data_IF_923897315077
#
_entry.id   IF_923897315077
#
_cell.length_a   1.000
_cell.length_b   1.000
_cell.length_c   1.000
_cell.angle_alpha   90.00
_cell.angle_beta   90.00
_cell.angle_gamma   90.00
#
_symmetry.space_group_name_H-M   'P 1'
#
loop_
_entity.id
_entity.type
_entity.pdbx_description
1 polymer ?
#
# COMPACT_ATOMS: atom_id res chain seq x y z
N UNK A 1 -48.01 63.06 -25.73
CA UNK A 1 -47.79 64.04 -25.08
C UNK A 1 -46.58 63.30 -23.88
N UNK A 2 -45.70 63.74 -23.33
CA UNK A 2 -45.04 64.74 -24.05
C UNK A 2 -43.43 64.75 -23.24
N UNK A 3 -42.16 65.02 -23.95
CA UNK A 3 -41.13 65.17 -23.38
C UNK A 3 -41.07 66.86 -22.82
N UNK A 4 -39.97 66.47 -21.46
CA UNK A 4 -39.09 67.65 -21.28
C UNK A 4 -38.62 67.58 -20.21
N UNK A 5 -37.26 66.98 -19.94
CA UNK A 5 -36.22 68.21 -19.70
C UNK A 5 -36.27 68.40 -18.02
N UNK A 6 -35.02 68.47 -17.39
CA UNK A 6 -34.47 69.92 -16.17
C UNK A 6 -32.96 69.60 -16.47
N UNK A 7 -32.29 70.72 -16.72
CA UNK A 7 -30.81 70.71 -16.64
C UNK A 7 -30.34 70.75 -15.25
N UNK A 8 -28.51 70.43 -15.80
CA UNK A 8 -27.39 70.66 -14.59
C UNK A 8 -26.89 71.94 -13.95
N UNK A 9 -26.89 72.20 -13.04
CA UNK A 9 -25.55 73.16 -12.69
C UNK A 9 -25.44 73.34 -10.80
N UNK A 10 -24.38 72.60 -10.73
CA UNK A 10 -22.94 72.96 -10.79
C UNK A 10 -22.47 74.46 -9.06
N UNK A 11 -22.27 73.56 -8.08
CA UNK A 11 -20.47 73.95 -7.44
C UNK A 11 -20.20 73.66 -6.25
N UNK A 12 -19.42 72.59 -5.66
CA UNK A 12 -18.12 72.97 -5.17
C UNK A 12 -17.71 73.12 -3.98
N UNK A 13 -17.00 72.59 -3.44
CA UNK A 13 -15.55 72.86 -2.75
C UNK A 13 -15.25 71.61 -1.88
N UNK A 14 -14.38 70.50 -2.47
CA UNK A 14 -13.65 70.03 -1.22
C UNK A 14 -12.86 70.63 -0.24
N UNK A 15 -11.28 69.86 0.13
CA UNK A 15 -10.98 68.69 0.04
C UNK A 15 -10.48 67.60 1.02
N UNK A 16 -10.29 65.87 0.66
CA UNK A 16 -9.81 65.18 1.84
C UNK A 16 -9.52 64.12 1.10
N UNK A 17 -8.18 64.09 0.37
CA UNK A 17 -6.95 62.75 -0.14
C UNK A 17 -6.93 62.01 1.04
N UNK A 18 -6.51 60.70 1.49
CA UNK A 18 -6.49 59.35 0.29
C UNK A 18 -6.00 58.16 0.71
N UNK A 19 -6.03 57.02 0.22
CA UNK A 19 -5.07 55.83 0.13
C UNK A 19 -5.52 54.79 1.32
N UNK A 20 -5.57 53.85 0.18
CA UNK A 20 -5.91 52.31 0.60
C UNK A 20 -5.05 51.76 1.38
N UNK A 21 -4.78 50.61 2.62
CA UNK A 21 -3.27 50.51 2.88
C UNK A 21 -2.21 49.47 2.28
N UNK A 22 -1.26 49.57 2.16
CA UNK A 22 -0.26 48.85 1.33
C UNK A 22 -0.15 47.07 1.40
N UNK A 23 -0.34 46.33 0.55
CA UNK A 23 -0.06 45.20 0.40
C UNK A 23 1.56 45.23 0.23
N UNK A 24 2.25 45.13 1.59
CA UNK A 24 3.97 44.32 1.12
C UNK A 24 3.81 43.86 0.42
N UNK A 25 4.38 44.05 -0.92
CA UNK A 25 4.52 42.92 -1.77
C UNK A 25 6.15 42.59 -1.71
N UNK A 26 7.20 41.59 -1.08
CA UNK A 26 8.03 41.99 -0.85
C UNK A 26 8.78 40.76 -2.22
N UNK A 27 9.57 41.61 -2.76
CA UNK A 27 10.12 41.12 -4.04
C UNK A 27 10.79 39.84 -3.57
N UNK A 28 10.73 39.12 -4.70
CA UNK A 28 11.05 37.90 -5.23
C UNK A 28 12.75 37.50 -4.59
N UNK A 29 13.49 38.05 -4.57
CA UNK A 29 14.94 37.91 -4.10
C UNK A 29 15.12 38.29 -2.00
N UNK A 30 14.50 38.63 -2.07
CA UNK A 30 14.16 38.42 -0.44
C UNK A 30 13.53 37.40 0.24
N UNK A 31 12.57 37.02 -0.83
CA UNK A 31 12.08 35.47 -0.18
C UNK A 31 13.10 34.42 0.15
N UNK A 32 13.60 34.68 -1.07
CA UNK A 32 15.31 33.93 -1.76
C UNK A 32 15.38 33.65 -0.54
N UNK A 33 16.24 34.95 -0.18
CA UNK A 33 17.29 35.01 1.06
C UNK A 33 16.78 34.29 2.51
N UNK A 34 15.62 34.57 2.41
CA UNK A 34 15.15 34.48 4.10
C UNK A 34 14.78 32.70 4.33
N UNK A 35 14.66 32.08 3.13
CA UNK A 35 14.51 30.38 2.97
C UNK A 35 15.80 30.42 3.11
N UNK A 36 17.13 30.94 2.15
CA UNK A 36 18.38 30.17 2.68
C UNK A 36 18.78 30.16 3.68
N UNK A 37 18.52 31.70 4.75
CA UNK A 37 19.39 32.05 6.15
C UNK A 37 18.52 30.58 7.04
N UNK A 38 17.22 30.21 6.88
CA UNK A 38 16.12 29.47 7.44
C UNK A 38 17.57 27.93 7.42
N UNK A 39 17.34 27.62 5.89
CA UNK A 39 18.16 26.28 5.97
C UNK A 39 20.00 26.31 6.80
N UNK A 40 20.17 27.51 6.76
CA UNK A 40 22.03 26.91 7.20
C UNK A 40 21.70 27.47 8.76
N UNK A 41 20.49 27.51 9.49
CA UNK A 41 20.40 27.42 10.75
C UNK A 41 20.31 26.07 11.39
N UNK A 42 19.60 25.46 10.61
CA UNK A 42 19.28 24.15 10.47
C UNK A 42 19.95 23.04 10.62
N UNK A 43 21.10 23.15 9.60
CA UNK A 43 22.04 22.27 10.11
C UNK A 43 23.24 22.51 11.06
N UNK A 44 23.36 23.64 11.40
CA UNK A 44 24.62 24.04 12.42
C UNK A 44 23.78 23.11 13.89
N UNK A 45 22.05 23.30 13.92
CA UNK A 45 22.35 21.98 15.12
C UNK A 45 22.06 21.03 14.99
N UNK A 46 22.29 20.13 13.80
CA UNK A 46 22.52 18.37 13.52
C UNK A 46 23.39 18.20 14.05
N UNK A 47 24.29 19.43 13.76
CA UNK A 47 26.04 18.41 14.21
C UNK A 47 26.07 18.19 15.37
N UNK A 48 25.60 19.57 16.59
CA UNK A 48 25.83 19.36 17.34
C UNK A 48 25.26 18.08 18.51
N UNK A 49 24.05 17.56 17.86
CA UNK A 49 23.52 16.24 18.53
C UNK A 49 23.84 15.06 18.10
N UNK A 50 24.57 14.96 17.15
CA UNK A 50 25.41 13.54 16.33
C UNK A 50 26.41 12.88 17.60
N UNK A 51 26.07 12.40 18.33
CA UNK A 51 26.68 11.75 19.61
C UNK A 51 25.74 10.69 20.20
N UNK A 52 26.03 9.55 20.03
CA UNK A 52 26.03 8.25 20.46
C UNK A 52 24.40 7.50 19.98
N UNK A 53 24.91 7.17 18.57
CA UNK A 53 23.28 5.59 18.68
C UNK A 53 24.10 4.82 18.86
N UNK A 54 24.29 4.05 19.74
CA UNK A 54 24.52 2.54 20.04
C UNK A 54 24.11 1.44 19.30
N UNK A 55 24.52 0.29 18.74
CA UNK A 55 23.79 -0.74 17.90
C UNK A 55 23.54 -1.74 19.05
N UNK A 56 22.48 -2.49 19.18
CA UNK A 56 22.52 -3.44 20.11
C UNK A 56 23.28 -4.36 19.12
N UNK A 57 24.21 -5.36 20.45
CA UNK A 57 24.98 -6.29 19.80
C UNK A 57 24.14 -7.75 19.79
N UNK A 58 23.73 -8.32 18.56
CA UNK A 58 23.49 -9.71 19.19
C UNK A 58 24.50 -10.75 20.03
N UNK A 59 23.57 -11.51 20.99
CA UNK A 59 23.70 -12.66 21.51
C UNK A 59 23.70 -14.25 20.52
N UNK A 60 24.99 -14.59 20.37
CA UNK A 60 24.80 -15.72 19.48
C UNK A 60 24.18 -17.33 20.18
N UNK A 61 23.15 -17.38 19.88
CA UNK A 61 22.81 -18.85 20.77
C UNK A 61 22.91 -20.16 19.79
N UNK A 62 23.45 -21.33 20.32
CA UNK A 62 23.81 -22.70 19.42
C UNK A 62 22.16 -22.91 20.11
N UNK A 63 21.76 -23.95 18.41
CA UNK A 63 21.01 -24.59 18.46
C UNK A 63 21.63 -26.30 19.14
N UNK A 64 20.96 -26.62 20.17
CA UNK A 64 20.98 -28.48 20.54
C UNK A 64 19.61 -29.08 20.32
N UNK A 65 19.16 -29.97 19.48
CA UNK A 65 17.43 -30.66 19.26
C UNK A 65 17.97 -31.58 20.16
N UNK A 66 16.57 -31.77 21.35
CA UNK A 66 16.12 -32.87 21.84
C UNK A 66 15.88 -34.53 20.97
N UNK A 67 16.09 -35.32 20.69
CA UNK A 67 15.43 -36.64 19.61
C UNK A 67 14.08 -36.68 20.66
N UNK A 68 13.15 -37.07 19.17
CA UNK A 68 11.62 -37.76 19.53
C UNK A 68 11.47 -38.98 20.44
N UNK A 69 10.58 -39.05 21.56
CA UNK A 69 10.33 -40.32 21.58
C UNK A 69 8.36 -40.38 20.82
N UNK A 70 8.34 -41.77 20.50
CA UNK A 70 7.41 -42.47 19.61
C UNK A 70 6.29 -43.03 20.78
N UNK A 71 5.16 -43.00 20.12
CA UNK A 71 3.86 -42.99 21.02
C UNK A 71 2.77 -44.64 20.88
N UNK A 72 2.59 -45.02 21.75
CA UNK A 72 2.21 -46.35 21.39
C UNK A 72 0.81 -46.49 20.34
N UNK A 73 0.85 -48.04 20.41
CA UNK A 73 -0.24 -48.55 19.72
C UNK A 73 -1.48 -48.56 20.58
N UNK A 74 -2.20 -48.17 19.11
CA UNK A 74 -4.11 -48.90 19.74
C UNK A 74 -4.01 -49.52 18.20
N UNK A 75 -4.90 -50.87 18.82
CA UNK A 75 -5.13 -51.81 17.74
C UNK A 75 -6.61 -51.64 17.89
N UNK A 76 -6.97 -52.24 16.42
CA UNK A 76 -8.41 -52.73 16.83
C UNK A 76 -8.68 -53.93 15.04
N UNK A 77 -9.48 -54.47 15.71
CA UNK A 77 -9.86 -55.80 14.93
C UNK A 77 -10.75 -56.28 14.03
N UNK A 78 -10.02 -57.14 12.79
CA UNK A 78 -11.18 -57.26 12.18
C UNK A 78 -10.02 -58.59 11.52
N UNK A 79 -10.36 -59.90 10.86
CA UNK A 79 -11.78 -60.41 10.86
C UNK A 79 -11.23 -61.84 9.76
N UNK A 80 -11.80 -63.02 9.95
CA UNK A 80 -11.02 -63.94 9.30
C UNK A 80 -12.16 -64.33 8.37
N UNK A 81 -10.94 -63.94 6.80
CA UNK A 81 -11.60 -65.05 5.71
C UNK A 81 -11.36 -66.22 5.43
N UNK A 82 -11.84 -67.30 5.02
CA UNK A 82 -11.58 -68.50 4.88
C UNK A 82 -10.60 -68.60 3.39
N UNK A 83 -9.74 -69.62 3.41
CA UNK A 83 -8.93 -70.03 2.42
C UNK A 83 -9.78 -70.79 1.78
N UNK A 84 -9.56 -70.85 0.03
CA UNK A 84 -10.11 -71.90 -0.36
C UNK A 84 -8.44 -71.96 -1.94
N UNK A 85 -8.63 -73.20 -2.36
CA UNK A 85 -7.24 -73.95 -2.52
C UNK A 85 -6.70 -73.49 -4.07
N UNK A 86 -5.26 -73.41 -4.16
CA UNK A 86 -4.19 -73.63 -5.07
C UNK A 86 -4.86 -74.17 -6.99
N UNK A 87 -5.07 -73.37 -7.69
CA UNK A 87 -5.15 -73.85 -9.38
C UNK A 87 -3.82 -73.07 -9.66
N UNK A 88 -2.96 -73.89 -9.68
CA UNK A 88 -1.10 -73.63 -10.36
C UNK A 88 -1.61 -74.00 -12.13
N UNK A 89 -1.16 -72.67 -13.17
CA UNK A 89 -0.82 -73.20 -14.14
C UNK A 89 0.00 -73.72 -14.30
N UNK A 90 0.68 -74.44 -15.32
CA UNK A 90 1.81 -75.25 -15.47
C UNK A 90 2.27 -74.28 -16.85
N UNK A 91 3.30 -73.57 -16.81
CA UNK A 91 3.71 -72.87 -17.70
C UNK A 91 4.79 -73.77 -18.15
N UNK A 92 4.71 -73.59 -19.54
CA UNK A 92 5.66 -74.48 -20.40
C UNK A 92 6.53 -73.24 -21.19
N UNK A 93 7.59 -73.53 -20.57
CA UNK A 93 8.71 -72.49 -21.36
C UNK A 93 9.08 -72.80 -22.73
N UNK A 94 8.68 -72.27 -23.41
CA UNK A 94 9.02 -72.20 -25.08
C UNK A 94 10.10 -71.44 -24.80
N UNK A 95 11.15 -71.78 -26.63
CA UNK A 95 12.92 -71.06 -26.26
C UNK A 95 12.63 -69.74 -26.59
N UNK A 96 13.50 -68.94 -26.20
CA UNK A 96 13.08 -68.09 -26.28
C UNK A 96 13.46 -66.99 -27.76
N UNK A 97 12.63 -66.61 -28.36
CA UNK A 97 12.90 -65.57 -29.52
C UNK A 97 13.20 -64.22 -28.95
N UNK A 98 14.02 -64.12 -28.81
CA UNK A 98 14.48 -62.91 -28.57
C UNK A 98 14.20 -61.71 -29.99
N UNK A 99 13.05 -61.43 -30.83
CA UNK A 99 12.88 -60.59 -30.96
C UNK A 99 13.04 -59.15 -30.41
N UNK A 100 13.80 -58.41 -31.01
CA UNK A 100 13.62 -56.75 -30.29
C UNK A 100 12.80 -56.06 -31.36
N UNK A 101 12.05 -56.04 -30.90
CA UNK A 101 11.25 -55.07 -31.57
C UNK A 101 11.37 -53.62 -30.77
N UNK A 102 12.52 -53.32 -31.74
CA UNK A 102 12.70 -51.75 -31.59
C UNK A 102 11.68 -51.33 -31.83
N UNK A 103 11.30 -50.87 -31.09
CA UNK A 103 9.63 -50.18 -30.93
C UNK A 103 10.25 -48.71 -31.47
N UNK A 104 10.10 -48.78 -33.01
CA UNK A 104 10.04 -47.66 -34.14
C UNK A 104 8.59 -46.50 -34.20
N UNK A 105 9.34 -46.05 -32.85
CA UNK A 105 8.34 -44.23 -32.78
C UNK A 105 8.29 -43.42 -33.80
N UNK A 106 6.77 -43.68 -34.48
CA UNK A 106 7.47 -42.71 -35.89
C UNK A 106 7.76 -41.54 -35.54
N UNK A 107 8.97 -41.12 -35.59
CA UNK A 107 9.15 -39.74 -35.78
C UNK A 107 7.75 -38.67 -36.06
N UNK A 108 7.88 -37.91 -35.11
CA UNK A 108 6.79 -36.41 -35.39
C UNK A 108 7.01 -35.74 -36.43
N UNK A 109 6.46 -36.15 -37.48
CA UNK A 109 6.15 -35.76 -39.06
C UNK A 109 6.56 -34.28 -38.85
N UNK A 110 7.68 -33.85 -39.60
CA UNK A 110 8.22 -32.04 -39.99
C UNK A 110 6.87 -30.68 -40.27
N UNK A 111 5.98 -31.41 -40.36
CA UNK A 111 4.75 -30.26 -40.75
C UNK A 111 4.26 -30.29 -39.16
N UNK A 112 4.13 -30.96 -38.55
CA UNK A 112 3.42 -31.22 -37.00
C UNK A 112 4.15 -30.19 -36.03
N UNK A 113 5.63 -30.81 -36.49
CA UNK A 113 6.82 -29.68 -35.77
C UNK A 113 6.14 -28.03 -36.00
N UNK A 114 6.10 -28.51 -37.02
CA UNK A 114 6.62 -26.98 -37.79
C UNK A 114 4.96 -26.22 -37.99
N UNK A 115 3.99 -26.56 -37.34
CA UNK A 115 2.73 -26.37 -36.63
C UNK A 115 2.63 -25.71 -35.75
N UNK A 116 3.04 -27.06 -35.00
CA UNK A 116 3.04 -26.34 -33.19
C UNK A 116 4.07 -25.31 -33.09
N UNK A 117 5.19 -25.40 -33.56
CA UNK A 117 6.04 -24.21 -33.61
C UNK A 117 5.35 -22.48 -33.97
N UNK A 118 4.56 -23.00 -34.72
CA UNK A 118 3.71 -21.89 -35.36
C UNK A 118 2.63 -21.30 -34.67
N UNK A 119 2.28 -22.37 -33.89
CA UNK A 119 1.03 -22.23 -32.82
C UNK A 119 1.66 -21.63 -31.15
N UNK A 120 3.08 -22.00 -30.99
CA UNK A 120 3.68 -21.43 -29.95
C UNK A 120 4.10 -20.06 -30.20
N UNK A 121 4.66 -19.77 -31.32
CA UNK A 121 4.97 -18.43 -31.80
C UNK A 121 3.53 -17.65 -31.32
N UNK A 122 2.37 -18.07 -32.37
CA UNK A 122 1.33 -17.16 -32.36
C UNK A 122 0.70 -16.65 -31.17
N UNK A 123 0.66 -18.27 -29.76
CA UNK A 123 0.31 -17.32 -28.61
C UNK A 123 1.09 -16.73 -28.19
N UNK A 124 2.56 -16.82 -28.23
CA UNK A 124 3.71 -15.95 -27.21
C UNK A 124 3.25 -14.67 -27.73
N UNK A 125 3.26 -14.36 -29.27
CA UNK A 125 2.99 -13.07 -29.79
C UNK A 125 2.24 -12.29 -28.96
N UNK A 126 0.29 -12.91 -29.39
CA UNK A 126 -0.58 -12.53 -28.17
C UNK A 126 -0.51 -12.01 -26.89
N UNK A 127 0.07 -12.80 -26.21
CA UNK A 127 0.30 -12.77 -25.12
C UNK A 127 1.64 -11.67 -24.87
N UNK A 128 2.75 -11.66 -25.28
CA UNK A 128 3.15 -10.51 -25.46
C UNK A 128 2.83 -8.75 -26.36
N UNK A 129 2.06 -9.04 -27.15
CA UNK A 129 0.53 -7.93 -27.35
C UNK A 129 -0.04 -7.46 -25.98
N UNK A 130 -0.51 -8.66 -25.68
CA UNK A 130 -1.65 -8.54 -24.77
C UNK A 130 -1.20 -7.98 -23.08
N UNK A 131 0.25 -8.20 -22.85
CA UNK A 131 0.91 -7.41 -21.87
C UNK A 131 1.31 -5.99 -22.23
N UNK A 132 1.96 -5.84 -23.63
CA UNK A 132 2.50 -4.41 -23.73
C UNK A 132 1.32 -3.61 -23.51
N UNK A 133 0.02 -3.88 -24.33
CA UNK A 133 -1.03 -2.94 -24.20
C UNK A 133 -1.87 -3.00 -22.38
N UNK A 134 -1.71 -3.82 -21.96
CA UNK A 134 -1.67 -3.71 -20.68
C UNK A 134 -0.70 -2.57 -19.78
N UNK A 135 0.23 -2.77 -20.49
CA UNK A 135 1.24 -1.66 -19.13
C UNK A 135 0.67 -0.24 -19.49
N UNK A 136 1.43 1.09 -18.61
CA UNK A 136 1.07 2.19 -18.61
C UNK A 136 1.16 3.16 -19.82
N UNK A 137 1.20 3.95 -20.05
CA UNK A 137 1.80 4.81 -21.12
C UNK A 137 3.51 5.62 -20.14
N UNK A 138 4.25 5.10 -20.94
CA UNK A 138 5.71 5.60 -20.76
C UNK A 138 6.47 6.44 -21.81
N UNK A 139 8.26 7.10 -21.23
CA UNK A 139 8.27 7.83 -22.16
C UNK A 139 8.45 7.20 -23.28
N UNK A 140 9.26 5.87 -23.81
CA UNK A 140 9.19 5.15 -24.41
C UNK A 140 8.04 5.06 -26.11
N UNK A 141 6.87 5.03 -25.24
CA UNK A 141 5.58 4.60 -25.76
C UNK A 141 4.15 4.82 -24.98
N UNK A 142 3.50 5.56 -26.07
CA UNK A 142 1.98 6.26 -25.34
C UNK A 142 1.13 5.16 -25.72
N UNK A 143 0.77 4.57 -24.84
CA UNK A 143 -0.36 3.59 -25.67
C UNK A 143 -1.58 3.98 -24.53
N UNK A 144 -1.71 5.48 -24.00
CA UNK A 144 -3.46 4.97 -23.35
C UNK A 144 -3.92 6.09 -24.40
N UNK A 145 -5.73 5.48 -24.39
CA UNK A 145 -6.62 5.84 -25.16
C UNK A 145 -6.68 5.00 -26.72
N UNK A 146 -5.99 4.50 -27.43
CA UNK A 146 -6.13 3.45 -28.57
C UNK A 146 -7.00 2.21 -28.39
N UNK A 147 -7.69 2.39 -29.44
CA UNK A 147 -8.51 0.88 -29.50
C UNK A 147 -7.85 -0.98 -29.72
N UNK A 148 -6.71 -0.74 -29.71
CA UNK A 148 -5.98 -1.91 -29.37
C UNK A 148 -5.92 -1.87 -28.08
N UNK A 149 -5.64 -0.92 -27.24
CA UNK A 149 -5.03 -1.05 -25.63
C UNK A 149 -6.98 -1.47 -25.04
N UNK A 150 -7.96 -1.23 -25.88
CA UNK A 150 -9.31 -1.12 -25.08
C UNK A 150 -9.80 -2.44 -25.38
N UNK A 151 -9.37 -3.08 -26.30
CA UNK A 151 -9.56 -4.50 -27.27
C UNK A 151 -8.87 -5.53 -25.95
N UNK A 152 -7.39 -5.14 -26.19
CA UNK A 152 -6.77 -5.90 -25.36
C UNK A 152 -7.46 -6.29 -23.98
N UNK A 153 -7.39 -5.02 -22.99
CA UNK A 153 -8.03 -5.01 -21.82
C UNK A 153 -9.45 -5.89 -21.34
N UNK A 154 -10.25 -5.71 -22.38
CA UNK A 154 -11.65 -6.20 -22.56
C UNK A 154 -11.38 -8.04 -22.75
N UNK A 155 -10.28 -8.15 -23.73
CA UNK A 155 -10.24 -9.83 -24.27
C UNK A 155 -9.19 -10.41 -23.46
N UNK A 156 -8.13 -9.88 -22.89
CA UNK A 156 -7.15 -10.85 -22.66
C UNK A 156 -6.44 -9.97 -21.38
N UNK A 157 -7.14 -9.45 -20.30
CA UNK A 157 -6.78 -8.42 -19.32
C UNK A 157 -5.54 -9.59 -18.91
N UNK A 158 -4.27 -8.53 -18.77
CA UNK A 158 -3.12 -8.77 -17.98
C UNK A 158 -3.06 -8.34 -17.19
N UNK A 159 -3.93 -7.45 -16.42
CA UNK A 159 -3.74 -6.47 -15.62
C UNK A 159 -4.40 -6.66 -13.73
N UNK A 160 -4.01 -7.11 -12.84
CA UNK A 160 -4.82 -7.51 -11.71
C UNK A 160 -4.69 -6.59 -11.10
N UNK A 161 -4.66 -4.71 -11.72
CA UNK A 161 -4.53 -4.37 -10.22
C UNK A 161 -6.05 -4.22 -9.55
N UNK A 162 -6.74 -4.96 -9.85
CA UNK A 162 -8.58 -4.68 -8.99
C UNK A 162 -8.13 -4.87 -7.48
N UNK A 163 -7.45 -5.36 -6.74
CA UNK A 163 -7.22 -5.22 -5.41
C UNK A 163 -5.92 -4.14 -4.99
N UNK A 164 -5.53 -3.35 -5.98
CA UNK A 164 -4.56 -2.69 -5.65
C UNK A 164 -4.32 -1.38 -5.81
N UNK A 165 -4.82 -0.45 -4.31
CA UNK A 165 -5.07 0.97 -4.05
C UNK A 165 -3.75 1.89 -5.00
N UNK A 166 -3.70 2.63 -5.86
CA UNK A 166 -2.74 3.46 -6.56
C UNK A 166 -1.56 4.09 -5.31
N UNK A 167 -0.53 3.60 -5.80
CA UNK A 167 1.01 3.96 -4.87
C UNK A 167 0.51 5.19 -4.28
N UNK A 168 0.15 6.18 -5.64
CA UNK A 168 0.41 7.58 -5.38
C UNK A 168 -0.77 7.89 -4.21
N UNK A 169 -1.92 7.46 -3.91
CA UNK A 169 -3.01 7.77 -3.09
C UNK A 169 -2.90 8.50 -1.68
N UNK A 170 -3.68 9.29 -1.10
CA UNK A 170 -3.75 9.64 0.32
C UNK A 170 -4.08 8.16 0.88
N UNK A 171 -3.34 7.90 2.18
CA UNK A 171 -3.64 7.18 2.78
C UNK A 171 -3.84 7.65 4.57
N UNK A 172 -4.84 6.77 5.49
CA UNK A 172 -4.60 7.05 6.68
C UNK A 172 -3.83 6.27 7.82
N UNK A 173 -2.97 7.06 8.17
CA UNK A 173 -2.30 6.24 9.53
C UNK A 173 -2.69 6.51 10.66
N UNK A 174 -2.85 5.42 11.74
CA UNK A 174 -3.41 5.91 12.76
C UNK A 174 -1.98 6.04 13.79
N UNK A 175 -2.13 6.83 14.95
CA UNK A 175 -1.49 6.96 16.32
C UNK A 175 -1.96 6.75 17.33
N UNK A 176 -1.95 6.14 18.34
CA UNK A 176 -2.21 6.06 19.77
C UNK A 176 -1.74 7.04 20.62
N UNK A 177 -2.74 7.73 21.29
CA UNK A 177 -2.30 8.98 22.30
C UNK A 177 -2.30 8.24 23.67
N UNK A 178 -0.89 8.73 23.99
CA UNK A 178 -0.74 7.95 25.88
C UNK A 178 -0.10 9.18 26.55
N UNK A 179 0.23 9.14 27.54
CA UNK A 179 0.45 10.36 28.76
C UNK A 179 1.89 10.42 28.27
N UNK A 180 2.53 9.52 27.70
CA UNK A 180 4.04 9.44 26.67
C UNK A 180 3.96 10.52 25.75
N UNK A 181 3.20 10.79 24.98
CA UNK A 181 2.93 11.29 23.96
C UNK A 181 2.23 10.32 22.44
N UNK A 182 2.02 10.52 21.78
CA UNK A 182 1.43 9.77 20.18
C UNK A 182 2.96 8.43 20.07
N UNK A 183 2.04 7.82 19.64
CA UNK A 183 2.44 6.13 19.04
C UNK A 183 2.33 5.71 17.71
N UNK A 184 2.95 5.11 16.65
CA UNK A 184 2.54 5.17 15.61
C UNK A 184 1.71 3.84 15.51
N UNK A 185 0.74 3.34 15.49
CA UNK A 185 -0.49 2.54 15.91
C UNK A 185 -0.55 1.35 14.37
N UNK A 186 -0.39 1.74 13.35
CA UNK A 186 -0.26 0.86 12.12
C UNK A 186 0.22 -0.35 12.50
N UNK A 187 -0.39 -1.65 12.04
CA UNK A 187 0.16 -3.24 12.10
C UNK A 187 0.80 -3.38 11.21
N UNK A 188 0.82 -2.56 10.03
CA UNK A 188 1.83 -3.27 8.85
C UNK A 188 2.86 -3.15 8.93
N UNK A 189 3.97 -3.70 8.77
CA UNK A 189 3.47 -5.00 7.69
C UNK A 189 3.65 -5.98 7.83
N UNK A 190 3.17 -7.04 6.92
CA UNK A 190 2.75 -8.27 7.38
C UNK A 190 4.12 -9.38 8.26
N UNK A 191 5.42 -8.40 7.82
CA UNK A 191 6.77 -9.68 8.09
C UNK A 191 6.89 -9.47 9.63
N UNK A 192 6.37 -8.05 9.89
CA UNK A 192 6.09 -8.30 11.93
C UNK A 192 6.62 -9.70 12.50
N UNK A 193 6.98 -9.36 13.25
CA UNK A 193 7.12 -10.86 14.24
C UNK A 193 5.78 -11.09 15.24
N UNK A 194 5.44 -9.32 15.74
CA UNK A 194 4.15 -9.32 16.34
C UNK A 194 2.54 -9.82 14.91
N UNK A 195 2.99 -9.90 13.95
CA UNK A 195 2.32 -10.59 12.64
C UNK A 195 2.39 -11.73 12.64
N UNK A 196 2.94 -12.34 13.22
CA UNK A 196 3.46 -13.76 13.18
C UNK A 196 3.80 -14.14 11.78
N UNK A 197 4.68 -13.05 11.19
CA UNK A 197 5.33 -12.92 9.62
C UNK A 197 3.78 -13.40 8.95
N UNK A 198 3.00 -12.85 9.31
CA UNK A 198 1.62 -12.79 8.30
C UNK A 198 0.38 -13.77 8.08
N UNK A 199 0.83 -14.79 9.24
CA UNK A 199 -0.49 -15.56 9.94
C UNK A 199 -1.39 -14.82 10.86
N UNK A 200 -0.99 -14.07 11.56
CA UNK A 200 -2.09 -13.29 11.82
C UNK A 200 -2.99 -12.35 10.55
N UNK A 201 -4.53 -12.30 10.88
CA UNK A 201 -5.07 -11.61 9.95
C UNK A 201 -5.51 -10.02 10.15
N UNK A 202 -5.17 -9.73 11.83
CA UNK A 202 -5.54 -8.28 12.17
C UNK A 202 -4.71 -7.65 11.50
N UNK A 203 -3.60 -7.16 10.75
CA UNK A 203 -2.70 -6.10 10.16
C UNK A 203 -3.94 -5.81 9.09
N UNK A 204 -4.29 -6.63 8.70
CA UNK A 204 -5.14 -6.72 7.01
C UNK A 204 -6.62 -6.45 7.39
N UNK A 205 -7.15 -6.35 8.79
CA UNK A 205 -8.24 -5.97 8.95
C UNK A 205 -8.07 -4.26 9.39
N UNK A 206 -6.99 -4.07 9.78
CA UNK A 206 -6.62 -2.42 10.34
C UNK A 206 -7.05 -1.41 9.41
N UNK A 207 -6.83 -2.18 7.87
CA UNK A 207 -7.14 -0.96 6.74
C UNK A 207 -8.77 -0.53 6.56
N UNK A 208 -9.66 -1.40 6.73
CA UNK A 208 -11.08 -0.76 6.44
C UNK A 208 -11.24 -0.21 7.64
N UNK A 209 -11.04 -0.84 9.38
CA UNK A 209 -11.15 -0.08 10.19
C UNK A 209 -10.96 1.88 10.23
N UNK A 210 -9.77 1.87 9.49
CA UNK A 210 -9.21 3.06 9.87
C UNK A 210 -9.62 3.77 8.79
N UNK A 211 -10.38 3.40 7.95
CA UNK A 211 -11.14 4.21 6.96
C UNK A 211 -12.41 4.34 7.20
N UNK A 212 -13.30 3.09 8.09
CA UNK A 212 -14.20 3.03 8.24
C UNK A 212 -14.55 4.75 9.59
N UNK A 213 -13.42 4.09 10.35
CA UNK A 213 -13.38 5.77 11.34
C UNK A 213 -12.92 6.84 10.26
N UNK A 214 -12.10 6.78 9.17
CA UNK A 214 -11.98 7.90 8.80
C UNK A 214 -13.03 8.93 8.00
N UNK A 215 -13.75 8.30 7.70
CA UNK A 215 -15.01 7.90 6.77
C UNK A 215 -15.96 9.24 7.94
N UNK A 216 -16.02 8.99 9.62
CA UNK A 216 -16.84 9.88 10.34
C UNK A 216 -16.43 11.07 10.61
N UNK A 217 -14.50 11.34 10.37
CA UNK A 217 -14.16 12.70 10.48
C UNK A 217 -14.79 13.73 9.73
N UNK A 218 -15.71 14.84 9.95
CA UNK A 218 -15.89 15.53 9.72
C UNK A 218 -15.01 16.89 9.39
N UNK A 219 -14.42 17.00 10.53
CA UNK A 219 -13.07 18.25 10.79
C UNK A 219 -11.66 17.40 10.86
N UNK A 220 -10.86 18.04 10.19
CA UNK A 220 -9.43 17.67 9.90
C UNK A 220 -8.85 18.98 9.93
N UNK A 221 -7.31 19.11 10.45
CA UNK A 221 -6.59 19.82 10.65
C UNK A 221 -5.64 20.03 9.60
N UNK A 222 -5.16 21.05 9.32
CA UNK A 222 -4.21 20.97 8.28
C UNK A 222 -2.48 20.67 8.54
N UNK A 223 -2.30 19.91 8.31
CA UNK A 223 -0.42 19.84 8.57
C UNK A 223 0.44 20.77 8.04
N UNK A 224 0.04 21.27 7.07
CA UNK A 224 0.97 22.10 6.32
C UNK A 224 0.91 23.48 6.98
N UNK A 225 2.25 23.73 7.59
CA UNK A 225 2.87 24.97 8.21
C UNK A 225 2.92 25.05 9.99
N UNK A 226 2.71 23.33 10.76
CA UNK A 226 3.09 22.86 11.77
C UNK A 226 4.00 23.10 11.64
N UNK A 227 5.14 23.43 12.89
CA UNK A 227 6.18 23.46 13.16
C UNK A 227 6.54 22.14 13.84
N UNK A 228 7.13 21.18 13.54
CA UNK A 228 7.33 19.77 13.99
C UNK A 228 6.22 18.73 13.73
N UNK A 229 6.09 17.78 14.75
CA UNK A 229 5.62 16.49 14.47
C UNK A 229 4.08 16.63 14.02
N UNK A 230 3.37 16.75 13.17
CA UNK A 230 1.95 17.03 13.00
C UNK A 230 1.26 16.12 13.99
N UNK A 231 0.91 14.45 14.04
CA UNK A 231 0.55 13.79 14.55
C UNK A 231 0.77 14.39 16.07
N UNK A 232 1.44 14.84 16.97
CA UNK A 232 2.34 14.95 18.16
C UNK A 232 1.36 15.99 18.59
N UNK A 233 1.48 17.15 17.34
CA UNK A 233 0.62 18.83 17.81
C UNK A 233 -0.93 18.87 17.66
N UNK A 234 -1.27 17.95 17.12
CA UNK A 234 -2.67 17.57 16.70
C UNK A 234 -3.06 16.79 17.76
N UNK A 235 -2.60 15.91 18.79
CA UNK A 235 -3.28 15.02 19.66
C UNK A 235 -2.97 16.10 21.24
N UNK A 236 -2.58 16.66 21.25
CA UNK A 236 -2.30 18.35 22.08
C UNK A 236 -3.51 19.19 22.34
N UNK A 237 -4.25 19.07 20.66
CA UNK A 237 -5.33 19.57 20.61
C UNK A 237 -6.70 19.35 21.27
N UNK A 238 -7.51 20.29 21.63
CA UNK A 238 -8.72 20.07 22.21
C UNK A 238 -9.78 19.63 20.93
N UNK A 239 -10.88 19.09 21.44
CA UNK A 239 -11.64 19.03 20.12
C UNK A 239 -11.18 17.44 19.52
N UNK A 240 -11.73 16.25 19.88
CA UNK A 240 -11.45 15.20 20.11
C UNK A 240 -13.14 14.57 19.50
N UNK A 241 -13.04 14.25 18.39
CA UNK A 241 -13.94 13.73 17.36
C UNK A 241 -14.74 12.48 17.72
N UNK A 242 -15.66 12.15 18.41
CA UNK A 242 -16.23 10.98 18.62
C UNK A 242 -16.52 10.28 17.57
N UNK A 243 -15.93 8.92 17.45
CA UNK A 243 -16.09 7.90 16.65
C UNK A 243 -16.24 6.59 16.91
N UNK A 244 -17.51 5.73 16.23
CA UNK A 244 -17.96 4.48 16.41
C UNK A 244 -16.88 3.56 15.74
N UNK A 245 -15.91 2.67 16.06
CA UNK A 245 -15.16 1.72 15.68
C UNK A 245 -15.86 0.27 15.63
N UNK A 246 -16.81 0.06 14.51
CA UNK A 246 -17.57 -0.83 13.77
C UNK A 246 -16.64 -2.39 13.30
N UNK A 247 -15.48 -2.29 13.85
CA UNK A 247 -14.52 -3.08 13.22
C UNK A 247 -15.19 -4.71 13.82
N UNK A 248 -15.14 -5.85 13.49
CA UNK A 248 -15.39 -7.32 14.34
C UNK A 248 -14.33 -7.49 15.11
N UNK A 249 -13.10 -7.11 14.88
CA UNK A 249 -11.90 -7.06 15.40
C UNK A 249 -10.97 -5.68 15.54
N UNK A 250 -11.98 -5.25 16.85
CA UNK A 250 -11.05 -3.56 16.98
C UNK A 250 -9.36 -3.22 17.50
N UNK A 251 -8.44 -3.13 16.58
CA UNK A 251 -7.54 -3.12 16.85
C UNK A 251 -7.29 -1.53 17.31
N UNK A 252 -8.12 -0.11 17.04
CA UNK A 252 -8.02 1.46 17.53
C UNK A 252 -9.22 1.79 18.45
N UNK A 253 -8.82 1.89 19.64
CA UNK A 253 -10.00 2.15 20.91
C UNK A 253 -9.26 3.31 21.51
N UNK A 254 -10.03 4.32 22.31
CA UNK A 254 -9.84 5.43 23.25
C UNK A 254 -9.59 6.21 22.28
N UNK A 255 -8.78 7.48 22.96
CA UNK A 255 -8.02 8.39 22.15
C UNK A 255 -6.96 8.06 21.02
N UNK A 256 -7.30 8.26 19.53
CA UNK A 256 -6.39 8.70 18.29
C UNK A 256 -6.23 9.41 17.81
N UNK A 257 -5.46 9.35 17.00
CA UNK A 257 -5.21 10.61 15.74
C UNK A 257 -5.23 9.91 14.52
N UNK A 258 -5.54 10.48 13.64
CA UNK A 258 -5.80 10.00 12.38
C UNK A 258 -4.87 10.99 11.52
N UNK A 259 -3.89 10.57 10.57
CA UNK A 259 -3.26 11.42 9.67
C UNK A 259 -3.84 10.70 8.35
N UNK A 260 -3.86 11.80 7.55
CA UNK A 260 -4.31 11.30 5.62
C UNK A 260 -2.62 12.14 5.62
N UNK A 261 -2.36 10.84 5.12
CA UNK A 261 -1.08 11.29 4.04
C UNK A 261 -0.55 10.61 2.87
N UNK A 262 0.24 11.43 2.31
CA UNK A 262 1.06 11.20 0.76
C UNK A 262 2.12 10.56 0.63
N UNK A 263 2.38 9.68 -0.21
CA UNK A 263 3.49 9.23 -1.03
C UNK A 263 4.56 10.62 -1.09
N UNK A 264 5.55 10.89 -0.95
CA UNK A 264 6.78 12.02 -1.15
C UNK A 264 6.94 11.25 -2.60
N UNK A 265 7.01 12.78 -3.76
CA UNK A 265 6.60 11.91 -5.19
C UNK A 265 8.61 12.38 -5.38
N UNK A 266 8.62 11.12 -5.88
CA UNK A 266 10.47 10.64 -6.41
C UNK A 266 11.22 11.56 -6.56
N UNK A 267 11.31 12.65 -7.62
CA UNK A 267 11.67 14.01 -7.70
C UNK A 267 12.12 15.14 -6.51
N UNK A 268 11.25 14.76 -5.53
CA UNK A 268 11.32 15.29 -4.38
C UNK A 268 12.21 14.79 -3.13
N UNK A 269 12.11 13.56 -3.39
CA UNK A 269 12.92 12.71 -1.98
C UNK A 269 13.99 13.44 -1.33
N UNK A 270 14.74 14.19 -1.80
CA UNK A 270 15.39 14.53 -1.41
C UNK A 270 15.57 15.68 -0.06
N UNK A 271 14.29 16.63 -0.54
CA UNK A 271 13.94 17.56 0.06
C UNK A 271 13.21 17.30 1.66
N UNK A 272 12.63 16.12 1.68
CA UNK A 272 11.88 16.06 2.83
C UNK A 272 12.64 14.57 3.68
N UNK A 273 12.02 14.30 5.23
CA UNK A 273 12.42 13.68 5.56
C UNK A 273 11.57 12.96 6.12
N UNK A 274 11.80 10.96 5.60
CA UNK A 274 10.90 10.43 4.98
C UNK A 274 10.52 9.84 3.72
N UNK A 275 9.39 8.88 3.70
CA UNK A 275 8.56 8.19 2.48
C UNK A 275 7.03 9.00 2.35
N UNK A 276 6.70 9.96 3.48
CA UNK A 276 5.16 10.53 3.42
C UNK A 276 5.06 11.70 4.19
N UNK A 277 4.30 12.42 3.92
CA UNK A 277 3.69 14.17 3.75
C UNK A 277 2.64 13.51 4.66
N UNK A 278 2.42 14.29 6.22
CA UNK A 278 1.31 14.56 6.60
C UNK A 278 0.34 15.45 5.88
N UNK A 279 -0.61 15.56 5.87
CA UNK A 279 -1.77 16.94 4.75
C UNK A 279 -2.62 16.87 5.88
N UNK A 280 -3.15 16.60 6.43
CA UNK A 280 -4.61 16.43 7.45
C UNK A 280 -4.41 15.41 8.79
N UNK A 281 -4.68 15.73 10.11
CA UNK A 281 -4.86 15.03 10.69
C UNK A 281 -6.27 15.12 11.62
N UNK A 282 -6.69 14.45 12.53
CA UNK A 282 -7.79 14.77 13.43
C UNK A 282 -7.15 13.43 14.63
N UNK A 283 -7.91 14.30 15.44
CA UNK A 283 -8.00 13.55 16.93
C UNK A 283 -9.74 13.10 17.32
N UNK A 284 -9.57 11.59 17.10
CA UNK A 284 -11.30 10.82 17.64
C UNK A 284 -10.99 10.48 18.68
N UNK A 285 -12.21 10.03 19.54
CA UNK A 285 -11.96 9.22 20.42
C UNK A 285 -13.32 8.19 20.34
N UNK A 286 -12.22 6.73 20.08
CA UNK A 286 -12.99 5.41 19.46
C UNK A 286 -13.51 4.55 20.18
N UNK A 287 -14.52 4.44 20.44
CA UNK A 287 -16.00 3.71 21.02
C UNK A 287 -16.13 2.02 20.48
N UNK A 288 -15.50 1.27 21.34
CA UNK A 288 -15.41 -0.16 20.80
C UNK A 288 -16.32 -1.10 21.29
N UNK A 289 -17.28 -1.97 20.74
CA UNK A 289 -18.12 -2.26 20.97
C UNK A 289 -18.13 -3.50 22.34
N UNK A 290 -16.93 -3.57 23.14
CA UNK A 290 -16.44 -4.49 23.90
C UNK A 290 -15.41 -3.93 25.17
N UNK A 291 -15.93 -2.43 25.26
CA UNK A 291 -15.02 -1.91 26.52
C UNK A 291 -15.84 -0.91 26.82
N UNK A 292 -17.01 -1.16 27.05
CA UNK A 292 -18.47 -0.77 27.66
C UNK A 292 -17.68 -1.43 29.32
#
# INVERSE_FOLDING_TARGET
MARADLPAGRRRRGPGRGGPGARLVLDGRLRGRLRERRGRRQRRRLHERGGRHQRPRHPRGRHLVPGGRQPERLGHRAGRVRRRPDVRPHVRHGPAATEQHAADHPGVPVRVLVSAAGGVLLVGALLAGSVFFSLPSNVLSTRDGGDLRALSARLLPQSWAFFTKPPSDPEFVPYLVSDGGVAHAALLPNSRAENLYGLTRRQRAQGPEVAAMANQVRRWRDCEGIEGDCPAVVAGSPGAVSVKNTSPVPTLCGRVVLVETRPVPWKFRDRYEGWRLDKRAAVVEATCSGND
#
